data_IF_371953805096
#
_entry.id   IF_371953805096
#
_cell.length_a   1.000
_cell.length_b   1.000
_cell.length_c   1.000
_cell.angle_alpha   90.00
_cell.angle_beta   90.00
_cell.angle_gamma   90.00
#
_symmetry.space_group_name_H-M   'P 1'
#
loop_
_entity.id
_entity.type
_entity.pdbx_description
1 polymer ?
#
# COMPACT_ATOMS: atom_id res chain seq x y z
N UNK A 1 -7.95 13.45 -12.13
CA UNK A 1 -8.16 12.53 -12.09
C UNK A 1 -9.17 11.71 -11.98
N UNK A 2 -10.36 12.10 -11.24
CA UNK A 2 -11.79 11.69 -11.59
C UNK A 2 -12.26 11.29 -12.67
N UNK A 3 -12.40 12.57 -13.75
CA UNK A 3 -13.14 12.38 -14.88
C UNK A 3 -12.72 11.27 -15.92
N UNK A 4 -11.55 11.36 -15.81
CA UNK A 4 -10.58 10.26 -16.53
C UNK A 4 -11.02 8.65 -15.85
N UNK A 5 -10.92 8.45 -14.54
CA UNK A 5 -11.79 7.13 -14.34
C UNK A 5 -13.66 7.18 -14.96
N UNK A 6 -14.30 8.19 -14.54
CA UNK A 6 -15.58 8.05 -15.53
C UNK A 6 -15.40 7.68 -16.76
N UNK A 7 -14.58 8.75 -17.47
CA UNK A 7 -14.50 8.48 -19.08
C UNK A 7 -14.03 6.68 -19.10
N UNK A 8 -13.26 5.94 -18.51
CA UNK A 8 -12.86 4.87 -18.86
C UNK A 8 -13.75 4.23 -18.18
N UNK A 9 -14.60 4.43 -17.22
CA UNK A 9 -15.88 3.27 -17.20
C UNK A 9 -17.26 3.24 -18.17
N UNK A 10 -17.09 4.63 -18.89
CA UNK A 10 -18.07 5.40 -20.46
C UNK A 10 -17.63 4.38 -21.60
N UNK A 11 -16.08 4.28 -21.25
CA UNK A 11 -15.12 3.41 -22.72
C UNK A 11 -15.42 1.96 -22.28
N UNK A 12 -16.30 1.29 -21.30
CA UNK A 12 -16.43 0.22 -20.97
C UNK A 12 -14.94 -0.85 -20.61
N UNK A 13 -13.82 0.08 -19.79
CA UNK A 13 -12.69 -0.16 -19.06
C UNK A 13 -12.91 -1.65 -18.84
N UNK A 14 -12.38 -2.35 -18.63
CA UNK A 14 -11.77 -3.60 -17.41
C UNK A 14 -11.55 -3.67 -16.30
N UNK A 15 -10.44 -2.79 -16.30
CA UNK A 15 -9.33 -2.67 -15.58
C UNK A 15 -8.43 -1.07 -15.75
N UNK A 16 -8.31 -0.80 -14.23
CA UNK A 16 -8.09 1.28 -14.57
C UNK A 16 -6.42 1.14 -13.82
N UNK A 17 -5.84 1.91 -14.60
CA UNK A 17 -4.30 1.32 -13.57
C UNK A 17 -3.91 3.25 -13.41
N UNK A 18 -3.44 3.59 -12.53
CA UNK A 18 -3.15 5.05 -11.81
C UNK A 18 -2.28 5.22 -11.29
N UNK A 19 -1.34 5.88 -11.47
CA UNK A 19 0.02 5.50 -11.21
C UNK A 19 0.36 7.21 -10.76
N UNK A 20 -0.70 7.89 -10.93
CA UNK A 20 -0.79 9.29 -10.03
C UNK A 20 -1.40 9.55 -8.69
N UNK A 21 -0.61 10.04 -7.65
CA UNK A 21 -1.03 10.74 -6.45
C UNK A 21 -1.82 11.90 -6.74
N UNK A 22 -3.02 11.81 -5.46
CA UNK A 22 -3.30 12.86 -4.65
C UNK A 22 -3.18 13.23 -3.10
N UNK A 23 -3.29 14.08 -2.89
CA UNK A 23 -2.98 14.28 -1.19
C UNK A 23 -4.12 13.94 -0.47
N UNK A 24 -5.43 14.61 -0.95
CA UNK A 24 -6.74 14.95 -0.49
C UNK A 24 -8.06 13.96 -1.17
N UNK A 25 -8.57 13.40 -0.86
CA UNK A 25 -9.97 12.80 -1.35
C UNK A 25 -10.96 13.75 -1.66
N UNK A 26 -11.47 14.18 -3.03
CA UNK A 26 -12.22 14.92 -3.20
C UNK A 26 -13.62 13.92 -3.35
N UNK A 27 -14.97 14.86 -3.07
CA UNK A 27 -16.36 14.00 -3.46
C UNK A 27 -16.72 13.07 -4.63
N UNK A 28 -15.52 14.04 -5.42
CA UNK A 28 -15.94 13.16 -7.09
C UNK A 28 -15.42 12.29 -7.13
N UNK A 29 -13.79 12.42 -6.62
CA UNK A 29 -13.10 11.16 -6.85
C UNK A 29 -13.60 9.75 -6.60
N UNK A 30 -14.06 10.21 -5.09
CA UNK A 30 -14.48 9.16 -4.27
C UNK A 30 -15.66 8.68 -5.12
N UNK A 31 -17.08 9.48 -5.64
CA UNK A 31 -17.82 9.27 -6.36
C UNK A 31 -16.63 8.25 -7.64
N UNK A 32 -16.44 8.57 -8.60
CA UNK A 32 -15.99 8.25 -9.33
C UNK A 32 -15.53 6.85 -9.40
N UNK A 33 -14.52 6.55 -8.45
CA UNK A 33 -14.27 4.89 -7.64
C UNK A 33 -15.29 4.28 -7.34
N UNK A 34 -16.25 4.77 -6.36
CA UNK A 34 -17.25 3.75 -6.40
C UNK A 34 -18.31 3.58 -7.88
N UNK A 35 -18.15 4.63 -8.65
CA UNK A 35 -18.82 4.15 -9.92
C UNK A 35 -17.94 3.18 -10.76
N UNK A 36 -16.55 3.14 -10.74
CA UNK A 36 -16.05 2.10 -11.47
C UNK A 36 -16.42 1.00 -11.24
N UNK A 37 -15.89 0.74 -9.54
CA UNK A 37 -16.29 -0.65 -8.64
C UNK A 37 -17.99 -1.40 -9.32
N UNK A 38 -18.73 -0.42 -9.10
CA UNK A 38 -20.22 -0.32 -9.04
C UNK A 38 -20.35 -1.08 -10.68
N UNK A 39 -19.66 -0.87 -11.57
CA UNK A 39 -19.53 -1.32 -12.82
C UNK A 39 -18.81 -2.45 -13.42
N UNK A 40 -18.05 -3.17 -12.43
CA UNK A 40 -17.38 -4.23 -12.31
C UNK A 40 -15.71 -4.16 -12.92
N UNK A 41 -15.59 -3.07 -12.79
CA UNK A 41 -13.81 -2.49 -13.00
C UNK A 41 -13.29 -2.70 -11.97
N UNK A 42 -11.76 -3.37 -12.15
CA UNK A 42 -10.78 -3.58 -11.06
C UNK A 42 -9.77 -1.81 -10.89
N UNK A 43 -9.81 -1.57 -10.21
CA UNK A 43 -8.43 -0.03 -9.93
C UNK A 43 -7.78 -0.59 -9.23
N UNK A 44 -6.61 -0.34 -9.64
CA UNK A 44 -5.09 -0.74 -9.47
C UNK A 44 -4.72 0.83 -9.63
N UNK A 45 -3.92 0.69 -7.81
CA UNK A 45 -3.08 2.53 -7.88
C UNK A 45 -1.82 2.44 -7.23
N UNK A 46 -0.95 3.19 -7.70
CA UNK A 46 0.00 3.03 -7.12
C UNK A 46 0.41 3.74 -5.48
N UNK A 47 0.48 2.87 -4.58
CA UNK A 47 0.74 3.67 -2.60
C UNK A 47 1.69 4.39 -3.18
N UNK A 48 2.10 4.57 -3.85
CA UNK A 48 3.45 6.34 -3.50
C UNK A 48 4.74 5.99 -3.15
N UNK A 49 5.24 6.91 -3.48
CA UNK A 49 6.99 6.76 -3.70
C UNK A 49 7.30 7.94 -2.63
N UNK A 50 7.70 7.46 -1.43
CA UNK A 50 8.57 8.17 -0.47
C UNK A 50 9.89 9.82 -0.69
N UNK A 51 10.49 9.20 -1.80
CA UNK A 51 11.14 10.06 -2.42
C UNK A 51 11.18 10.66 -3.26
N UNK A 52 9.77 10.47 -3.94
CA UNK A 52 8.88 11.72 -4.22
C UNK A 52 8.18 12.34 -3.32
N UNK A 53 8.25 12.13 -1.79
CA UNK A 53 7.53 13.01 -1.03
C UNK A 53 6.20 12.63 -0.40
N UNK A 54 5.47 11.67 -0.37
CA UNK A 54 4.75 10.28 0.20
C UNK A 54 4.99 9.66 1.18
N UNK A 55 4.00 10.55 2.06
CA UNK A 55 4.26 10.11 4.03
C UNK A 55 3.28 8.94 4.10
N UNK A 56 2.39 8.57 3.08
CA UNK A 56 1.47 7.29 3.46
C UNK A 56 0.96 7.03 2.18
N UNK A 57 -0.04 6.04 2.05
CA UNK A 57 -0.65 5.61 1.18
C UNK A 57 -1.03 6.72 0.69
N UNK A 58 -0.83 6.90 -0.87
CA UNK A 58 -1.44 8.02 -1.36
C UNK A 58 -3.23 7.83 -1.68
N UNK A 59 -3.61 8.79 -2.34
CA UNK A 59 -5.06 8.89 -3.15
C UNK A 59 -4.66 8.66 -4.50
N UNK A 60 -5.38 7.88 -4.93
CA UNK A 60 -7.05 7.00 -4.91
C UNK A 60 -6.00 5.99 -4.10
N UNK A 61 -4.74 4.91 -3.92
CA UNK A 61 -4.68 3.95 -3.59
C UNK A 61 -5.15 3.78 -2.02
N UNK A 62 -5.12 4.42 -1.10
CA UNK A 62 -6.22 4.32 0.19
C UNK A 62 -7.64 4.31 -0.22
N UNK A 63 -8.24 4.70 -1.23
CA UNK A 63 -9.75 4.74 -1.29
C UNK A 63 -10.18 2.88 -0.85
N UNK A 64 -11.41 2.71 -0.52
CA UNK A 64 -11.86 1.35 -0.46
C UNK A 64 -12.04 0.86 -1.80
N UNK A 65 -12.17 -0.47 -1.89
CA UNK A 65 -12.19 -1.10 -3.19
C UNK A 65 -11.04 -0.77 -4.24
N UNK A 66 -10.37 -0.01 -4.20
CA UNK A 66 -8.94 -0.17 -4.92
C UNK A 66 -7.81 -0.97 -4.13
N UNK A 67 -7.19 -1.46 -5.65
CA UNK A 67 -6.21 -2.45 -5.46
C UNK A 67 -4.84 -1.43 -5.00
N UNK A 68 -4.18 -1.46 -4.03
CA UNK A 68 -2.97 -0.26 -3.72
C UNK A 68 -1.67 -1.20 -3.88
N UNK A 69 -0.49 -0.93 -4.80
CA UNK A 69 0.06 -1.33 -5.11
C UNK A 69 1.63 -0.98 -4.26
N UNK A 70 2.29 -1.18 -3.78
CA UNK A 70 3.51 -1.37 -3.26
C UNK A 70 4.52 -2.02 -4.18
N UNK A 71 5.61 -1.70 -4.27
CA UNK A 71 6.55 -1.84 -5.37
C UNK A 71 7.95 -2.63 -4.43
N UNK A 72 8.33 -3.30 -4.94
CA UNK A 72 9.35 -4.57 -4.15
C UNK A 72 10.57 -5.02 -5.59
N UNK A 73 12.07 -5.00 -4.80
CA UNK A 73 12.95 -5.04 -5.77
C UNK A 73 12.68 -6.24 -6.68
N UNK A 74 13.90 -7.05 -7.67
CA UNK A 74 13.84 -8.23 -8.05
C UNK A 74 14.25 -9.87 -7.09
N UNK A 75 14.53 -8.99 -6.47
CA UNK A 75 14.32 -10.60 -5.10
C UNK A 75 13.56 -10.67 -4.16
N UNK A 76 12.27 -9.76 -4.39
CA UNK A 76 11.19 -9.71 -3.74
C UNK A 76 10.86 -8.49 -2.38
N UNK A 77 12.10 -7.62 -1.97
CA UNK A 77 12.41 -6.93 -1.12
C UNK A 77 11.60 -5.80 -1.18
N UNK A 78 10.78 -5.08 -0.09
CA UNK A 78 10.45 -4.35 0.14
C UNK A 78 11.11 -2.86 -0.47
N UNK A 79 11.05 -2.41 -1.30
CA UNK A 79 11.66 -1.14 -2.18
C UNK A 79 11.03 0.40 -1.38
N UNK A 80 12.58 0.95 -0.71
CA UNK A 80 12.64 1.88 0.79
C UNK A 80 11.54 2.67 0.19
N UNK A 81 11.66 3.30 -1.01
CA UNK A 81 11.06 4.29 -1.48
C UNK A 81 9.41 4.12 -1.73
N UNK A 82 9.02 2.53 -1.77
CA UNK A 82 7.55 2.98 -1.82
C UNK A 82 7.16 2.94 -0.42
N UNK A 83 6.00 3.73 -0.11
CA UNK A 83 5.07 3.66 0.99
C UNK A 83 4.83 2.20 1.43
N UNK A 84 4.64 2.58 2.53
CA UNK A 84 3.48 1.29 3.30
C UNK A 84 2.32 1.70 4.37
N UNK A 85 1.55 0.87 4.62
CA UNK A 85 0.61 1.08 5.13
C UNK A 85 -0.72 0.19 5.44
N UNK A 86 -1.60 0.14 6.00
CA UNK A 86 -3.00 -0.73 6.78
C UNK A 86 -3.51 -0.84 4.82
N UNK A 87 -3.79 0.07 4.04
CA UNK A 87 -4.15 0.06 2.69
C UNK A 87 -3.50 -1.34 1.70
N UNK A 88 -2.27 -0.88 1.84
CA UNK A 88 -1.64 -1.65 0.77
C UNK A 88 -2.13 -3.46 0.63
N UNK A 89 -2.32 -4.00 -0.65
CA UNK A 89 -3.17 -4.73 -1.10
C UNK A 89 -2.34 -5.77 -1.42
N UNK A 90 -1.76 -5.74 -2.26
CA UNK A 90 -0.70 -6.30 -3.24
C UNK A 90 0.66 -5.87 -3.46
N UNK A 91 1.64 -6.21 -3.76
CA UNK A 91 3.26 -5.87 -3.87
C UNK A 91 3.23 -6.19 -5.39
N UNK A 92 4.12 -5.51 -6.28
CA UNK A 92 4.93 -5.89 -7.57
C UNK A 92 6.06 -5.55 -7.62
N UNK A 93 7.17 -6.34 -8.87
CA UNK A 93 8.15 -5.66 -9.13
C UNK A 93 8.07 -4.16 -9.95
N UNK A 94 8.78 -3.42 -8.92
CA UNK A 94 8.66 -1.77 -9.81
C UNK A 94 9.74 -1.12 -9.24
N UNK A 95 11.40 -2.18 -9.22
CA UNK A 95 12.63 -1.14 -9.27
C UNK A 95 13.25 -1.97 -10.53
N UNK A 96 13.91 -0.71 -11.10
CA UNK A 96 14.85 -1.06 -12.28
C UNK A 96 14.00 -1.91 -13.47
N UNK A 97 12.75 -1.40 -13.68
CA UNK A 97 11.61 -1.62 -14.71
C UNK A 97 11.96 -1.42 -16.17
N UNK A 98 12.22 -2.16 -17.17
CA UNK A 98 12.34 -1.60 -18.20
C UNK A 98 11.14 -1.33 -19.31
N UNK A 99 11.16 -0.33 -19.29
CA UNK A 99 10.00 0.30 -20.32
C UNK A 99 9.65 1.06 -22.16
N UNK A 100 9.40 1.13 -22.31
CA UNK A 100 9.13 2.02 -23.31
C UNK A 100 9.19 3.44 -23.67
N UNK A 101 9.89 4.22 -23.66
CA UNK A 101 10.06 5.57 -23.94
C UNK A 101 9.53 6.12 -24.95
N UNK A 102 9.73 7.62 -25.02
CA UNK A 102 9.41 8.36 -26.09
C UNK A 102 10.03 8.21 -27.68
N UNK A 103 9.47 8.10 -28.50
CA UNK A 103 10.04 7.81 -29.82
C UNK A 103 10.03 5.90 -30.02
N UNK A 104 11.24 5.45 -30.53
CA UNK A 104 11.39 3.85 -30.49
C UNK A 104 12.32 3.63 -29.47
N UNK A 105 12.58 4.45 -28.45
CA UNK A 105 13.55 3.92 -27.15
C UNK A 105 12.43 3.14 -25.93
N UNK A 106 13.90 2.86 -25.48
CA UNK A 106 13.54 2.35 -24.21
C UNK A 106 14.31 2.89 -23.04
N UNK A 107 13.71 3.12 -22.14
CA UNK A 107 14.02 3.76 -20.39
C UNK A 107 13.84 2.72 -19.30
N UNK A 108 14.60 2.86 -18.01
CA UNK A 108 13.76 2.03 -16.85
C UNK A 108 13.43 3.07 -15.79
N UNK A 109 12.99 2.77 -15.51
CA UNK A 109 11.87 3.06 -14.22
C UNK A 109 12.34 2.04 -12.55
N UNK A 110 11.88 3.59 -11.49
CA UNK A 110 11.77 2.51 -10.39
C UNK A 110 10.68 3.46 -9.95
N UNK A 111 9.60 2.77 -9.21
CA UNK A 111 8.57 3.49 -8.70
C UNK A 111 7.05 2.52 -8.04
N UNK A 112 6.72 2.71 -7.42
CA UNK A 112 5.02 1.99 -7.27
C UNK A 112 4.14 2.25 -8.60
N UNK A 113 4.26 3.22 -9.31
CA UNK A 113 4.12 3.28 -10.89
C UNK A 113 3.68 2.11 -11.43
N UNK A 114 5.71 1.91 -11.89
CA UNK A 114 5.56 0.32 -12.16
C UNK A 114 5.26 -0.96 -12.23
N UNK A 115 5.28 -0.89 -10.66
CA UNK A 115 4.31 -1.87 -9.66
C UNK A 115 2.79 -1.90 -9.97
N UNK A 116 2.11 -1.20 -10.08
CA UNK A 116 0.96 -0.82 -10.66
C UNK A 116 0.27 -1.74 -11.88
N UNK A 117 1.62 -0.87 -13.07
CA UNK A 117 1.33 -1.28 -14.49
C UNK A 117 1.26 -3.17 -14.67
N UNK A 118 2.77 -3.53 -13.58
CA UNK A 118 2.72 -5.02 -13.60
C UNK A 118 0.84 -5.52 -13.11
N UNK A 119 0.75 -5.06 -12.45
CA UNK A 119 -0.44 -5.57 -11.21
C UNK A 119 -1.58 -5.13 -12.24
N UNK A 120 -1.91 -4.32 -12.93
CA UNK A 120 -3.28 -4.18 -13.86
C UNK A 120 -2.94 -5.07 -15.16
N UNK A 121 -1.87 -5.49 -15.90
CA UNK A 121 -1.63 -6.59 -16.20
C UNK A 121 -2.11 -8.36 -16.22
N UNK A 122 -1.61 -8.20 -14.56
CA UNK A 122 -2.21 -9.44 -14.01
C UNK A 122 -3.49 -9.75 -13.68
N UNK A 123 -4.28 -8.54 -13.65
CA UNK A 123 -5.73 -8.29 -13.49
C UNK A 123 -6.37 -8.52 -14.79
N UNK A 124 -5.57 -8.03 -16.13
CA UNK A 124 -6.27 -8.18 -17.39
C UNK A 124 -5.96 -9.69 -17.84
N UNK A 125 -4.85 -10.41 -17.58
CA UNK A 125 -4.93 -11.36 -17.67
C UNK A 125 -5.50 -12.61 -16.78
N UNK A 126 -6.23 -12.32 -15.56
CA UNK A 126 -6.75 -13.33 -15.15
C UNK A 126 -8.54 -12.91 -15.78
N UNK A 127 -8.82 -11.76 -15.97
CA UNK A 127 -9.74 -11.81 -16.37
C UNK A 127 -10.50 -11.97 -17.68
N UNK A 128 -9.33 -12.75 -18.90
CA UNK A 128 -8.82 -12.61 -20.06
C UNK A 128 -9.24 -14.63 -19.66
N UNK A 129 -8.96 -15.46 -18.89
CA UNK A 129 -8.59 -16.52 -18.49
C UNK A 129 -9.60 -16.91 -17.76
N UNK A 130 -10.45 -16.12 -17.05
CA UNK A 130 -11.41 -16.18 -16.10
C UNK A 130 -12.56 -15.24 -16.59
N UNK A 131 -13.43 -15.11 -17.14
CA UNK A 131 -14.47 -13.86 -18.47
C UNK A 131 -15.36 -13.75 -17.44
N UNK A 132 -15.82 -14.54 -16.70
CA UNK A 132 -17.05 -14.47 -15.95
C UNK A 132 -17.01 -14.14 -14.19
N UNK A 133 -15.37 -13.96 -13.95
CA UNK A 133 -14.97 -13.57 -12.64
C UNK A 133 -15.69 -12.30 -12.68
N UNK A 134 -16.14 -11.84 -11.32
CA UNK A 134 -16.32 -10.51 -11.29
C UNK A 134 -14.67 -9.69 -10.62
N UNK A 135 -14.82 -8.06 -10.14
CA UNK A 135 -14.09 -7.40 -10.05
C UNK A 135 -13.48 -7.82 -8.73
N UNK A 136 -14.42 -8.68 -7.59
CA UNK A 136 -14.04 -8.63 -6.08
C UNK A 136 -13.28 -10.17 -6.72
N UNK A 137 -13.71 -11.06 -7.20
CA UNK A 137 -13.06 -12.37 -7.42
C UNK A 137 -11.97 -12.22 -7.90
N UNK A 138 -11.93 -11.72 -8.80
CA UNK A 138 -10.60 -10.86 -9.92
C UNK A 138 -9.39 -11.07 -8.45
N UNK A 139 -9.89 -10.04 -8.00
CA UNK A 139 -8.42 -9.04 -6.67
C UNK A 139 -8.54 -10.23 -5.35
N UNK A 140 -9.57 -11.14 -5.32
CA UNK A 140 -9.93 -12.66 -4.03
C UNK A 140 -8.57 -13.29 -4.71
N UNK A 141 -8.71 -13.47 -6.31
CA UNK A 141 -7.85 -14.75 -6.54
C UNK A 141 -6.27 -14.04 -6.60
N UNK A 142 -6.03 -12.73 -7.22
CA UNK A 142 -4.70 -12.14 -6.74
C UNK A 142 -3.96 -12.39 -5.40
N UNK A 143 -4.94 -11.88 -4.60
CA UNK A 143 -4.55 -11.85 -3.08
C UNK A 143 -4.47 -13.81 -2.81
N UNK A 144 -4.99 -14.25 -3.05
CA UNK A 144 -5.16 -15.55 -2.54
C UNK A 144 -3.64 -16.46 -2.83
N UNK A 145 -3.39 -16.07 -4.42
CA UNK A 145 -2.01 -16.63 -5.04
C UNK A 145 -0.94 -15.55 -4.74
N UNK A 146 -0.95 -14.77 -3.94
CA UNK A 146 -0.27 -13.85 -3.80
C UNK A 146 1.57 -14.87 -3.77
N UNK A 147 2.55 -14.28 -3.41
CA UNK A 147 3.86 -15.03 -2.60
C UNK A 147 3.79 -13.72 -1.56
N UNK A 148 3.59 -14.65 -0.04
CA UNK A 148 3.59 -14.30 0.97
C UNK A 148 4.76 -13.53 1.56
N UNK A 149 5.04 -12.46 1.98
CA UNK A 149 6.77 -11.83 2.23
C UNK A 149 6.82 -11.21 3.30
N UNK A 150 7.54 -11.55 3.80
CA UNK A 150 7.56 -10.21 5.49
C UNK A 150 7.31 -11.17 6.15
N UNK A 151 6.70 -10.43 7.15
CA UNK A 151 5.92 -11.18 8.35
C UNK A 151 4.84 -12.49 7.68
N UNK A 152 4.55 -13.55 8.34
CA UNK A 152 3.20 -14.34 8.00
C UNK A 152 1.97 -13.69 7.86
N UNK A 153 1.74 -13.79 6.59
CA UNK A 153 0.02 -13.48 6.34
C UNK A 153 -0.12 -11.74 5.93
N UNK A 154 -1.21 -11.18 5.99
CA UNK A 154 -1.35 -9.66 5.45
C UNK A 154 -0.06 -8.60 6.25
N UNK A 155 0.53 -8.09 5.97
CA UNK A 155 1.58 -7.41 6.27
C UNK A 155 1.40 -5.30 5.35
N UNK A 156 1.67 -5.12 5.98
CA UNK A 156 1.76 -3.07 5.88
C UNK A 156 2.54 -2.69 4.70
N UNK A 157 3.70 -3.88 4.15
CA UNK A 157 4.98 -3.27 3.28
C UNK A 157 4.34 -4.35 1.64
N UNK A 158 3.77 -5.50 2.38
CA UNK A 158 3.48 -6.54 1.49
C UNK A 158 2.18 -6.79 1.16
N UNK A 159 1.24 -6.02 1.88
CA UNK A 159 0.07 -6.75 2.06
C UNK A 159 -0.53 -7.63 2.09
N UNK A 160 -0.76 -9.03 0.77
CA UNK A 160 -1.18 -10.56 0.89
C UNK A 160 0.21 -10.85 0.26
N UNK A 161 0.92 -10.13 -0.38
CA UNK A 161 2.16 -10.77 -0.57
C UNK A 161 2.66 -9.80 -2.21
N UNK A 162 3.47 -10.64 -2.68
CA UNK A 162 3.80 -10.27 -4.40
C UNK A 162 2.85 -11.08 -5.32
N UNK A 163 2.90 -10.15 -6.28
CA UNK A 163 2.00 -11.01 -7.31
C UNK A 163 2.76 -12.03 -7.60
N UNK A 164 1.31 -13.19 -8.28
CA UNK A 164 2.31 -14.52 -8.62
C UNK A 164 1.27 -14.38 -9.89
N UNK A 165 1.53 -14.46 -11.23
CA UNK A 165 0.56 -14.29 -11.97
C UNK A 165 0.55 -15.91 -12.55
N UNK A 166 1.61 -16.69 -12.65
CA UNK A 166 1.51 -18.15 -12.91
C UNK A 166 0.40 -18.92 -11.92
N UNK A 167 0.64 -18.78 -10.24
CA UNK A 167 -0.47 -19.31 -9.73
C UNK A 167 -1.66 -18.43 -9.85
N UNK A 168 -1.77 -17.19 -9.93
CA UNK A 168 -3.06 -16.75 -9.91
C UNK A 168 -3.91 -17.02 -11.81
N UNK A 169 -3.14 -17.84 -12.70
CA UNK A 169 -3.60 -18.15 -13.50
C UNK A 169 -3.97 -19.76 -13.38
N UNK A 170 -3.26 -20.32 -12.66
CA UNK A 170 -3.32 -21.75 -12.46
C UNK A 170 -3.82 -22.19 -11.25
N UNK A 171 -3.91 -21.66 -10.27
CA UNK A 171 -4.49 -22.69 -8.69
C UNK A 171 -5.72 -22.65 -8.72
N UNK A 172 -6.62 -23.52 -8.12
CA UNK A 172 -8.00 -24.18 -7.95
C UNK A 172 -8.16 -23.12 -6.65
N UNK A 173 -8.76 -21.77 -7.13
CA UNK A 173 -9.36 -20.93 -6.16
C UNK A 173 -10.65 -20.90 -5.66
N UNK A 174 -10.85 -20.90 -4.24
CA UNK A 174 -12.52 -21.04 -4.13
C UNK A 174 -13.36 -19.90 -4.01
N UNK A 175 -14.50 -19.54 -4.31
CA UNK A 175 -14.74 -18.58 -4.97
C UNK A 175 -15.27 -17.73 -2.75
N UNK A 176 -15.49 -16.37 -2.97
CA UNK A 176 -15.50 -15.68 -2.04
C UNK A 176 -16.84 -16.27 -1.17
N UNK A 177 -17.90 -16.38 -2.08
CA UNK A 177 -19.22 -17.32 -1.57
C UNK A 177 -19.10 -18.82 -0.70
N UNK A 178 -17.73 -19.65 -1.03
CA UNK A 178 -17.55 -20.70 -0.66
C UNK A 178 -16.79 -20.61 1.13
N UNK A 179 -16.58 -19.38 1.81
CA UNK A 179 -16.16 -19.61 2.76
C UNK A 179 -17.30 -20.13 3.88
N UNK A 180 -17.22 -21.00 4.74
CA UNK A 180 -18.22 -20.77 5.72
C UNK A 180 -18.34 -19.74 6.79
N UNK A 181 -19.47 -19.16 6.87
CA UNK A 181 -19.95 -18.11 7.91
C UNK A 181 -20.01 -19.11 9.13
N UNK A 182 -18.80 -19.06 9.70
CA UNK A 182 -18.86 -19.64 11.43
C UNK A 182 -18.15 -18.39 12.10
N UNK A 183 -19.14 -17.21 11.76
CA UNK A 183 -19.34 -16.18 13.22
C UNK A 183 -19.98 -17.08 14.31
N UNK A 184 -19.59 -17.45 15.42
CA UNK A 184 -20.31 -17.25 16.71
C UNK A 184 -21.53 -16.76 16.20
N UNK A 185 -23.00 -17.54 16.79
CA UNK A 185 -24.04 -16.76 16.82
C UNK A 185 -23.81 -16.30 18.96
N UNK A 186 -24.05 -14.68 18.36
CA UNK A 186 -23.86 -14.15 19.98
C UNK A 186 -25.42 -14.54 20.80
N UNK A 187 -25.93 -15.67 21.21
CA UNK A 187 -26.71 -16.17 22.22
C UNK A 187 -25.92 -15.54 23.49
N UNK A 188 -26.72 -13.76 23.97
CA UNK A 188 -27.31 -13.83 24.82
C UNK A 188 -26.83 -14.34 26.43
N UNK A 189 -25.92 -13.51 26.71
CA UNK A 189 -26.24 -13.82 28.47
C UNK A 189 -25.66 -12.62 28.73
N UNK A 190 -26.54 -11.65 29.65
CA UNK A 190 -26.20 -10.76 30.58
C UNK A 190 -27.11 -11.10 31.77
N UNK A 191 -26.16 -11.32 32.95
CA UNK A 191 -26.94 -10.93 34.26
C UNK A 191 -25.92 -9.51 34.59
N UNK A 192 -26.82 -8.38 35.03
CA UNK A 192 -26.43 -7.67 36.10
C UNK A 192 -25.80 -7.85 37.14
N UNK A 193 -24.88 -7.51 38.17
CA UNK A 193 -24.96 -6.72 39.28
C UNK A 193 -23.26 -7.00 40.05
N UNK A 194 -22.97 -5.17 40.24
CA UNK A 194 -22.35 -4.92 41.63
C UNK A 194 -21.40 -5.50 42.20
N UNK A 195 -20.09 -4.53 42.56
CA UNK A 195 -20.03 -3.83 43.47
C UNK A 195 -18.64 -3.72 43.90
N UNK A 196 -17.53 -2.97 43.79
CA UNK A 196 -17.04 -2.95 44.66
C UNK A 196 -15.10 -2.93 44.23
N UNK A 197 -13.74 -2.75 44.19
CA UNK A 197 -13.63 -1.38 45.57
C UNK A 197 -12.37 -0.87 44.29
N UNK A 198 -12.17 0.58 44.76
CA UNK A 198 -11.34 1.27 44.41
C UNK A 198 -9.94 1.22 45.35
N UNK A 199 -9.19 1.27 45.15
CA UNK A 199 -7.45 1.68 46.08
C UNK A 199 -6.74 2.14 45.11
N UNK A 200 -6.03 3.48 45.63
CA UNK A 200 -5.43 4.85 44.79
C UNK A 200 -3.71 4.38 44.12
N UNK A 201 -3.67 4.78 42.80
CA UNK A 201 -1.75 4.69 42.67
C UNK A 201 -1.45 6.25 43.55
N UNK A 202 0.11 5.98 43.95
CA UNK A 202 0.41 6.77 44.14
C UNK A 202 1.47 7.43 43.10
N UNK A 203 2.42 8.42 43.09
CA UNK A 203 2.77 9.07 41.95
C UNK A 203 4.35 8.54 42.40
N UNK A 204 4.46 7.41 40.81
CA UNK A 204 5.70 7.41 40.51
C UNK A 204 6.64 7.92 39.72
N UNK A 205 7.59 8.64 40.59
CA UNK A 205 8.68 9.56 39.79
C UNK A 205 9.41 8.85 38.51
N UNK A 206 9.30 10.47 37.97
CA UNK A 206 9.76 10.40 35.89
C UNK A 206 11.10 10.60 36.52
N UNK A 207 11.85 9.73 36.28
CA UNK A 207 13.71 9.93 36.51
C UNK A 207 14.39 9.92 34.91
N UNK A 208 14.23 11.20 34.70
CA UNK A 208 15.56 12.07 34.09
C UNK A 208 16.11 11.16 33.07
N UNK A 209 15.98 10.55 31.31
CA UNK A 209 17.10 10.90 30.38
C UNK A 209 16.82 12.11 29.64
N UNK A 210 17.41 13.43 30.06
CA UNK A 210 17.44 14.30 28.74
C UNK A 210 18.93 15.29 29.49
N UNK A 211 20.32 14.17 29.51
CA UNK A 211 21.33 15.05 29.90
C UNK A 211 22.53 15.07 29.00
N UNK A 212 22.65 13.78 27.96
CA UNK A 212 24.19 13.37 27.42
C UNK A 212 24.10 14.24 26.24
N UNK A 213 22.54 14.38 25.49
CA UNK A 213 22.73 15.13 24.19
C UNK A 213 23.48 16.69 23.98
N UNK A 214 22.91 17.51 24.84
CA UNK A 214 22.93 18.98 24.80
C UNK A 214 25.11 19.03 25.32
N UNK A 215 25.71 18.51 25.61
CA UNK A 215 26.96 18.36 25.94
C UNK A 215 27.86 18.02 24.76
N UNK A 216 27.18 17.15 24.14
CA UNK A 216 27.99 16.76 22.81
C UNK A 216 27.96 17.52 21.81
N UNK A 217 26.41 17.98 21.57
CA UNK A 217 26.30 19.23 20.94
C UNK A 217 27.27 20.67 21.20
N UNK A 218 27.38 20.65 22.07
CA UNK A 218 28.09 21.99 22.42
C UNK A 218 29.91 21.73 22.31
N UNK A 219 29.58 20.60 22.25
CA UNK A 219 31.72 20.19 22.05
C UNK A 219 32.13 20.22 20.94
N UNK A 220 31.13 19.80 19.80
CA UNK A 220 31.15 20.08 18.76
C UNK A 220 31.19 20.99 17.82
N UNK A 221 30.12 22.13 18.53
CA UNK A 221 30.32 23.15 17.57
C UNK A 221 31.84 23.88 18.26
N UNK A 222 31.90 24.01 19.40
CA UNK A 222 33.19 24.67 19.77
C UNK A 222 34.73 24.13 19.01
N UNK A 223 34.22 22.46 18.14
CA UNK A 223 35.51 21.86 17.65
C UNK A 223 35.52 22.52 16.17
N UNK A 224 34.18 22.45 15.63
CA UNK A 224 34.05 23.23 14.54
C UNK A 224 34.41 24.86 14.09
N UNK A 225 34.39 26.12 15.23
CA UNK A 225 34.34 27.33 14.96
C UNK A 225 35.88 27.23 15.22
N UNK A 226 36.84 26.19 16.16
CA UNK A 226 38.18 25.98 16.42
C UNK A 226 38.38 26.11 15.11
N UNK A 227 38.67 25.21 14.54
CA UNK A 227 38.85 24.25 13.16
C UNK A 227 38.46 25.40 11.98
N UNK A 228 37.85 26.36 12.45
CA UNK A 228 37.00 27.22 11.37
C UNK A 228 38.11 28.32 10.98
N UNK A 229 38.38 28.49 12.39
CA UNK A 229 39.34 30.04 12.90
C UNK A 229 40.49 29.76 12.72
N UNK A 230 41.47 28.27 12.82
CA UNK A 230 42.70 27.90 12.46
C UNK A 230 43.02 27.57 11.02
N UNK A 231 41.38 27.30 10.40
CA UNK A 231 41.94 27.58 8.81
C UNK A 231 41.65 28.70 7.87
N UNK A 232 41.48 29.98 9.01
CA UNK A 232 41.25 30.91 7.63
C UNK A 232 42.47 31.99 8.35
N UNK A 233 43.63 32.13 7.36
CA UNK A 233 44.49 33.00 7.23
C UNK A 233 45.13 32.55 5.57
N UNK A 234 45.67 33.76 5.12
CA UNK A 234 44.98 35.02 5.06
C UNK A 234 44.14 35.07 3.22
#
# INVERSE_FOLDING_TARGET
MAKGIEFAVESGAKVISISQNAVTPTPSLVAAVQGAENSDIVIVAAAGNRDEGALAVSVPARLPGVVAVASVDSNGNHYSGSTDGPQVLLSAPGVNIYQTGPGDGYSSGTGTSDATSITAGAVALVRAKYPNLSAAEVIHRLTATATDKGPPGRDNEYGYGVINIVAALTADVPPLSASPSTAPSATDQSPSRSSAVAQPAGPGTALLIVIPIVAVLCALIVMLIWWAVRHRTP
#
